data_IF_844565815226
#
_entry.id   IF_844565815226
#
_cell.length_a   1.000
_cell.length_b   1.000
_cell.length_c   1.000
_cell.angle_alpha   90.00
_cell.angle_beta   90.00
_cell.angle_gamma   90.00
#
_symmetry.space_group_name_H-M   'P 1'
#
loop_
_entity.id
_entity.type
_entity.pdbx_description
1 polymer ?
2 non-polymer ?
3 non-polymer ?
4 water ?
#
# COMPACT_ATOMS: atom_id res chain seq x y z
N UNK A 42 -35.50 2.47 -40.04
CA UNK A 42 -34.73 3.38 -39.23
C UNK A 42 -34.67 3.03 -37.76
N UNK A 43 -35.77 2.47 -37.25
CA UNK A 43 -35.84 2.10 -35.83
C UNK A 43 -34.62 1.32 -35.39
N UNK A 44 -33.99 0.59 -36.31
CA UNK A 44 -32.82 -0.22 -36.02
C UNK A 44 -31.71 0.62 -35.39
N UNK A 45 -31.82 1.94 -35.52
CA UNK A 45 -30.92 2.84 -34.80
C UNK A 45 -31.05 2.64 -33.29
N UNK A 46 -32.27 2.43 -32.82
CA UNK A 46 -32.57 2.37 -31.39
C UNK A 46 -32.93 0.98 -30.92
N UNK A 47 -33.37 0.11 -31.83
CA UNK A 47 -33.46 -1.29 -31.47
C UNK A 47 -32.12 -1.79 -30.95
N UNK A 48 -31.03 -1.17 -31.43
CA UNK A 48 -29.69 -1.49 -30.97
C UNK A 48 -29.49 -1.01 -29.53
N UNK A 49 -29.87 0.25 -29.28
CA UNK A 49 -29.66 0.85 -27.97
C UNK A 49 -30.32 0.06 -26.86
N UNK A 50 -31.52 -0.47 -27.10
CA UNK A 50 -32.24 -1.14 -26.03
C UNK A 50 -31.45 -2.35 -25.51
N UNK A 51 -30.88 -3.13 -26.39
CA UNK A 51 -30.20 -4.35 -25.99
C UNK A 51 -28.90 -4.13 -25.21
N UNK A 52 -28.23 -3.02 -25.50
CA UNK A 52 -26.96 -2.70 -24.88
C UNK A 52 -27.06 -1.91 -23.59
N UNK A 53 -28.03 -0.99 -23.49
CA UNK A 53 -28.09 -0.10 -22.35
C UNK A 53 -28.27 -0.86 -21.04
N UNK A 54 -29.02 -1.97 -21.07
CA UNK A 54 -29.11 -2.81 -19.89
C UNK A 54 -27.74 -3.31 -19.47
N UNK A 55 -26.97 -3.85 -20.44
CA UNK A 55 -25.65 -4.38 -20.15
C UNK A 55 -24.73 -3.29 -19.59
N UNK A 56 -24.70 -2.13 -20.22
CA UNK A 56 -23.89 -1.02 -19.74
C UNK A 56 -24.16 -0.74 -18.27
N UNK A 57 -25.43 -0.58 -17.91
CA UNK A 57 -25.75 -0.36 -16.50
C UNK A 57 -25.18 -1.43 -15.61
N UNK A 58 -25.26 -2.69 -16.04
CA UNK A 58 -24.67 -3.79 -15.29
C UNK A 58 -23.17 -3.58 -15.17
N UNK A 59 -22.48 -3.51 -16.30
CA UNK A 59 -21.02 -3.43 -16.36
C UNK A 59 -20.44 -2.28 -15.53
N UNK A 60 -20.95 -1.08 -15.78
CA UNK A 60 -20.52 0.09 -15.03
C UNK A 60 -20.77 -0.11 -13.53
N UNK A 61 -21.91 -0.72 -13.20
CA UNK A 61 -22.20 -0.97 -11.79
C UNK A 61 -21.28 -2.05 -11.22
N UNK A 62 -20.87 -3.00 -12.06
CA UNK A 62 -19.85 -3.95 -11.64
C UNK A 62 -18.51 -3.28 -11.37
N UNK A 63 -18.08 -2.41 -12.29
CA UNK A 63 -16.85 -1.64 -12.09
C UNK A 63 -16.96 -0.80 -10.83
N UNK A 64 -18.17 -0.34 -10.50
CA UNK A 64 -18.36 0.52 -9.35
C UNK A 64 -18.15 -0.25 -8.06
N UNK A 65 -18.60 -1.51 -8.01
CA UNK A 65 -18.37 -2.33 -6.82
C UNK A 65 -16.90 -2.64 -6.65
N UNK A 66 -16.20 -2.93 -7.75
CA UNK A 66 -14.77 -3.20 -7.70
C UNK A 66 -14.00 -2.00 -7.16
N UNK A 67 -14.49 -0.78 -7.42
CA UNK A 67 -13.79 0.40 -6.93
C UNK A 67 -14.07 0.63 -5.45
N UNK A 68 -15.25 0.25 -4.97
CA UNK A 68 -15.51 0.28 -3.54
C UNK A 68 -14.67 -0.76 -2.81
N UNK A 69 -14.68 -2.00 -3.31
CA UNK A 69 -13.93 -3.06 -2.67
C UNK A 69 -12.44 -2.75 -2.62
N UNK A 70 -11.89 -2.24 -3.71
CA UNK A 70 -10.47 -1.92 -3.74
C UNK A 70 -10.11 -0.78 -2.80
N UNK A 71 -11.02 0.19 -2.65
CA UNK A 71 -10.77 1.29 -1.72
C UNK A 71 -10.88 0.82 -0.27
N UNK A 72 -11.84 -0.06 0.01
CA UNK A 72 -11.94 -0.62 1.35
C UNK A 72 -10.65 -1.34 1.74
N UNK A 73 -10.11 -2.15 0.83
CA UNK A 73 -8.88 -2.87 1.12
C UNK A 73 -7.74 -1.90 1.40
N UNK A 74 -7.54 -0.92 0.51
CA UNK A 74 -6.47 0.07 0.69
C UNK A 74 -6.59 0.76 2.04
N UNK A 75 -7.81 1.13 2.42
CA UNK A 75 -8.01 1.83 3.68
C UNK A 75 -7.71 0.94 4.87
N UNK A 76 -8.26 -0.27 4.88
CA UNK A 76 -8.05 -1.19 6.00
C UNK A 76 -6.58 -1.51 6.20
N UNK A 77 -5.81 -1.59 5.11
CA UNK A 77 -4.37 -1.81 5.24
C UNK A 77 -3.67 -0.61 5.84
N UNK A 78 -4.13 0.61 5.52
CA UNK A 78 -3.49 1.81 6.04
C UNK A 78 -3.90 2.06 7.49
N UNK A 79 -5.15 1.72 7.85
CA UNK A 79 -5.52 1.76 9.26
C UNK A 79 -4.63 0.82 10.05
N UNK A 80 -4.27 -0.31 9.44
CA UNK A 80 -3.41 -1.28 10.11
C UNK A 80 -1.99 -0.75 10.29
N UNK A 81 -1.46 -0.08 9.27
CA UNK A 81 -0.12 0.48 9.40
C UNK A 81 -0.08 1.62 10.40
N UNK A 82 -1.17 2.35 10.57
CA UNK A 82 -1.21 3.41 11.58
C UNK A 82 -1.37 2.84 12.98
N UNK A 83 -2.01 1.68 13.12
CA UNK A 83 -2.13 1.07 14.43
C UNK A 83 -0.77 0.62 14.96
N UNK A 84 0.05 0.03 14.10
CA UNK A 84 1.40 -0.30 14.51
C UNK A 84 2.18 0.91 14.93
N UNK A 85 2.02 2.01 14.19
CA UNK A 85 2.65 3.27 14.58
C UNK A 85 2.13 3.74 15.93
N UNK A 86 0.83 3.61 16.16
CA UNK A 86 0.19 4.17 17.35
C UNK A 86 0.46 3.32 18.59
N UNK A 87 1.26 2.27 18.48
CA UNK A 87 1.55 1.43 19.64
C UNK A 87 2.08 2.28 20.79
N UNK A 88 1.43 2.16 21.93
CA UNK A 88 1.85 2.76 23.19
C UNK A 88 2.16 1.64 24.18
N UNK A 89 3.07 1.87 25.12
CA UNK A 89 3.37 0.84 26.11
C UNK A 89 2.10 0.44 26.84
N UNK A 90 2.06 -0.81 27.30
CA UNK A 90 0.84 -1.33 27.87
C UNK A 90 0.59 -0.70 29.24
N UNK A 91 -0.68 -0.45 29.53
CA UNK A 91 -1.11 0.02 30.85
C UNK A 91 -2.37 -0.75 31.23
N UNK A 92 -2.91 -0.42 32.40
CA UNK A 92 -4.14 -1.05 32.87
C UNK A 92 -5.32 -0.27 32.31
N UNK A 93 -6.15 -0.94 31.55
CA UNK A 93 -7.32 -0.32 30.94
C UNK A 93 -8.55 -1.11 31.33
N UNK A 94 -9.67 -0.41 31.48
CA UNK A 94 -10.93 -1.08 31.75
C UNK A 94 -11.34 -1.78 30.45
N UNK A 95 -11.47 -3.11 30.50
CA UNK A 95 -11.85 -3.83 29.29
C UNK A 95 -13.32 -3.67 28.96
N UNK A 96 -14.11 -3.20 29.92
CA UNK A 96 -15.52 -2.94 29.68
C UNK A 96 -15.72 -1.59 28.99
N UNK A 97 -14.86 -0.61 29.30
CA UNK A 97 -14.88 0.65 28.58
C UNK A 97 -14.61 0.42 27.09
N UNK A 98 -13.58 -0.38 26.78
CA UNK A 98 -13.30 -0.73 25.40
C UNK A 98 -14.52 -1.35 24.74
N UNK A 99 -15.18 -2.27 25.43
CA UNK A 99 -16.35 -2.93 24.86
C UNK A 99 -17.44 -1.94 24.52
N UNK A 100 -17.68 -0.95 25.39
CA UNK A 100 -18.76 0.00 25.17
C UNK A 100 -18.45 0.97 24.03
N UNK A 101 -17.19 1.37 23.88
CA UNK A 101 -16.82 2.13 22.69
C UNK A 101 -17.06 1.31 21.42
N UNK A 102 -16.50 0.10 21.37
CA UNK A 102 -16.70 -0.74 20.19
C UNK A 102 -18.19 -0.96 19.96
N UNK A 103 -18.96 -1.05 21.03
CA UNK A 103 -20.41 -1.16 20.93
C UNK A 103 -21.05 0.17 20.54
N UNK A 104 -20.33 1.28 20.69
CA UNK A 104 -20.85 2.58 20.27
C UNK A 104 -20.81 2.74 18.75
N UNK A 105 -19.61 2.59 18.17
CA UNK A 105 -19.47 2.72 16.72
C UNK A 105 -20.39 1.77 15.98
N UNK A 106 -20.46 0.52 16.43
CA UNK A 106 -21.24 -0.49 15.73
C UNK A 106 -22.73 -0.45 16.02
N UNK A 107 -23.22 0.42 16.91
CA UNK A 107 -24.65 0.36 17.19
C UNK A 107 -25.48 0.77 15.98
N UNK A 108 -24.96 1.61 15.06
CA UNK A 108 -25.67 1.74 13.77
C UNK A 108 -25.80 0.41 13.07
N UNK A 109 -24.69 -0.31 12.89
CA UNK A 109 -24.73 -1.61 12.25
C UNK A 109 -25.47 -2.66 13.09
N UNK A 110 -25.56 -2.47 14.41
CA UNK A 110 -26.26 -3.46 15.24
C UNK A 110 -27.77 -3.33 15.08
N UNK A 111 -28.30 -2.10 15.06
CA UNK A 111 -29.73 -1.92 14.84
C UNK A 111 -30.12 -2.45 13.47
N UNK A 112 -29.29 -2.20 12.46
CA UNK A 112 -29.46 -2.83 11.15
C UNK A 112 -29.63 -4.34 11.27
N UNK A 113 -29.00 -4.97 12.26
CA UNK A 113 -28.93 -6.42 12.33
C UNK A 113 -30.00 -7.06 13.20
N UNK A 114 -30.82 -6.26 13.88
CA UNK A 114 -31.86 -6.77 14.77
C UNK A 114 -31.36 -7.96 15.58
N UNK A 115 -30.20 -7.76 16.20
CA UNK A 115 -29.51 -8.74 17.02
C UNK A 115 -29.46 -8.28 18.47
N UNK A 116 -29.30 -9.23 19.39
CA UNK A 116 -29.25 -8.94 20.81
C UNK A 116 -27.88 -9.21 21.39
N UNK A 117 -27.39 -8.24 22.17
CA UNK A 117 -26.05 -8.25 22.75
C UNK A 117 -26.19 -8.42 24.26
N UNK A 118 -25.60 -9.49 24.79
CA UNK A 118 -25.41 -9.62 26.23
C UNK A 118 -24.03 -9.07 26.53
N UNK A 119 -23.97 -7.89 27.14
CA UNK A 119 -22.70 -7.21 27.35
C UNK A 119 -22.33 -7.49 28.80
N UNK A 120 -21.50 -8.51 28.99
CA UNK A 120 -21.06 -8.91 30.31
C UNK A 120 -19.96 -7.99 30.81
N UNK A 121 -19.58 -8.20 32.07
CA UNK A 121 -18.61 -7.35 32.76
C UNK A 121 -17.20 -7.75 32.34
N UNK A 122 -16.49 -6.85 31.66
CA UNK A 122 -15.12 -7.16 31.27
C UNK A 122 -14.17 -6.54 32.28
N UNK A 123 -13.23 -7.32 32.83
CA UNK A 123 -12.35 -6.77 33.87
C UNK A 123 -11.26 -5.87 33.32
N UNK A 124 -10.34 -5.40 34.16
CA UNK A 124 -9.15 -4.74 33.66
C UNK A 124 -8.11 -5.74 33.16
N UNK A 125 -7.24 -5.26 32.29
CA UNK A 125 -6.12 -6.03 31.76
C UNK A 125 -5.10 -5.03 31.27
N UNK A 126 -3.83 -5.44 31.26
CA UNK A 126 -2.74 -4.55 30.91
C UNK A 126 -2.44 -4.71 29.43
N UNK A 127 -2.79 -3.70 28.65
CA UNK A 127 -2.88 -3.82 27.20
C UNK A 127 -2.98 -2.43 26.60
N UNK A 128 -2.99 -2.38 25.27
CA UNK A 128 -3.13 -1.14 24.52
C UNK A 128 -4.60 -0.92 24.17
N UNK A 129 -5.15 0.20 24.64
CA UNK A 129 -6.59 0.43 24.51
C UNK A 129 -7.04 0.51 23.06
N UNK A 130 -6.33 1.30 22.25
CA UNK A 130 -6.70 1.42 20.83
C UNK A 130 -6.70 0.06 20.14
N UNK A 131 -5.62 -0.71 20.32
CA UNK A 131 -5.48 -1.97 19.61
C UNK A 131 -6.47 -3.02 20.12
N UNK A 132 -6.79 -3.00 21.41
CA UNK A 132 -7.78 -3.95 21.91
C UNK A 132 -9.18 -3.52 21.49
N UNK A 133 -9.41 -2.21 21.33
CA UNK A 133 -10.66 -1.77 20.72
C UNK A 133 -10.75 -2.28 19.29
N UNK A 134 -9.62 -2.31 18.58
CA UNK A 134 -9.59 -2.82 17.22
C UNK A 134 -9.94 -4.31 17.19
N UNK A 135 -9.48 -5.06 18.19
CA UNK A 135 -9.72 -6.51 18.21
C UNK A 135 -11.17 -6.82 18.54
N UNK A 136 -11.79 -6.04 19.43
CA UNK A 136 -13.20 -6.28 19.73
C UNK A 136 -14.08 -5.99 18.52
N UNK A 137 -13.82 -4.88 17.83
CA UNK A 137 -14.54 -4.54 16.62
C UNK A 137 -14.51 -5.70 15.62
N UNK A 138 -13.31 -6.08 15.19
CA UNK A 138 -13.18 -7.06 14.11
C UNK A 138 -13.92 -8.35 14.41
N UNK A 139 -13.97 -8.76 15.68
CA UNK A 139 -14.67 -9.99 16.03
C UNK A 139 -16.17 -9.76 16.14
N UNK A 140 -16.57 -8.66 16.79
CA UNK A 140 -17.99 -8.37 16.92
C UNK A 140 -18.60 -8.00 15.56
N UNK A 141 -17.86 -7.25 14.75
CA UNK A 141 -18.32 -6.94 13.40
C UNK A 141 -18.39 -8.18 12.53
N UNK A 142 -17.37 -9.03 12.61
CA UNK A 142 -17.41 -10.28 11.86
C UNK A 142 -18.55 -11.16 12.34
N UNK A 143 -18.87 -11.08 13.62
CA UNK A 143 -19.95 -11.87 14.18
C UNK A 143 -21.31 -11.30 13.76
N UNK A 144 -21.38 -9.99 13.55
CA UNK A 144 -22.58 -9.37 12.98
C UNK A 144 -22.69 -9.68 11.49
N UNK A 145 -21.59 -9.49 10.73
CA UNK A 145 -21.64 -9.70 9.29
C UNK A 145 -22.05 -11.13 8.93
N UNK A 146 -21.51 -12.12 9.64
CA UNK A 146 -21.82 -13.52 9.35
C UNK A 146 -22.90 -13.99 10.32
N UNK A 147 -24.08 -13.40 10.15
CA UNK A 147 -25.33 -13.75 10.82
C UNK A 147 -26.25 -14.53 9.89
N UNK A 148 -27.15 -15.30 10.49
CA UNK A 148 -28.08 -16.10 9.69
C UNK A 148 -29.39 -15.35 9.44
N UNK A 149 -29.87 -15.33 8.20
CA UNK A 149 -31.11 -14.58 7.89
C UNK A 149 -32.38 -15.22 8.42
N UNK A 150 -32.29 -16.36 9.08
CA UNK A 150 -33.45 -17.10 9.57
C UNK A 150 -33.64 -16.94 11.08
N UNK A 151 -32.62 -16.47 11.79
CA UNK A 151 -32.64 -16.41 13.22
C UNK A 151 -32.12 -15.04 13.65
N UNK A 152 -32.80 -14.36 14.57
CA UNK A 152 -32.21 -13.16 15.16
C UNK A 152 -30.93 -13.60 15.83
N UNK A 153 -29.79 -13.09 15.35
CA UNK A 153 -28.55 -13.59 15.89
C UNK A 153 -28.41 -13.06 17.30
N UNK A 154 -28.03 -13.93 18.23
CA UNK A 154 -27.91 -13.57 19.63
C UNK A 154 -26.44 -13.68 20.00
N UNK A 155 -25.91 -12.59 20.56
CA UNK A 155 -24.47 -12.44 20.74
C UNK A 155 -24.16 -12.32 22.22
N UNK A 156 -23.00 -12.87 22.58
CA UNK A 156 -22.54 -12.94 23.97
C UNK A 156 -21.09 -12.50 23.99
N UNK A 157 -20.77 -11.51 24.81
CA UNK A 157 -19.39 -11.06 24.99
C UNK A 157 -19.07 -11.26 26.46
N UNK A 158 -18.48 -12.40 26.79
CA UNK A 158 -18.12 -12.72 28.16
C UNK A 158 -16.61 -12.82 28.30
N UNK A 159 -16.18 -13.14 29.52
CA UNK A 159 -14.78 -13.41 29.82
C UNK A 159 -14.73 -14.45 30.92
N UNK A 160 -13.80 -15.39 30.80
CA UNK A 160 -13.63 -16.45 31.77
C UNK A 160 -12.14 -16.67 31.92
N UNK A 161 -11.65 -16.84 33.16
CA UNK A 161 -10.23 -17.09 33.41
C UNK A 161 -9.69 -18.25 32.58
N UNK A 175 -4.31 -16.71 32.98
CA UNK A 175 -4.55 -15.93 31.77
C UNK A 175 -6.04 -15.68 31.59
N UNK A 176 -6.38 -14.41 31.34
CA UNK A 176 -7.77 -14.02 31.10
C UNK A 176 -8.11 -14.22 29.63
N UNK A 177 -9.22 -14.91 29.36
CA UNK A 177 -9.68 -15.21 28.01
C UNK A 177 -11.03 -14.54 27.77
N UNK A 178 -11.09 -13.65 26.78
CA UNK A 178 -12.30 -12.94 26.40
C UNK A 178 -12.93 -13.63 25.18
N UNK A 179 -14.25 -13.77 25.20
CA UNK A 179 -14.97 -14.52 24.18
C UNK A 179 -16.14 -13.73 23.63
N UNK A 180 -16.40 -13.94 22.34
CA UNK A 180 -17.59 -13.45 21.66
C UNK A 180 -18.27 -14.68 21.06
N UNK A 181 -19.38 -15.08 21.64
CA UNK A 181 -20.19 -16.17 21.12
C UNK A 181 -21.33 -15.56 20.30
N UNK A 182 -21.64 -16.20 19.17
CA UNK A 182 -22.69 -15.68 18.30
C UNK A 182 -23.63 -16.78 17.86
N UNK A 183 -24.92 -16.43 17.79
CA UNK A 183 -25.92 -17.29 17.15
C UNK A 183 -26.01 -16.86 15.69
N UNK A 184 -24.94 -17.15 14.97
CA UNK A 184 -24.79 -16.77 13.58
C UNK A 184 -24.48 -17.96 12.70
N UNK A 185 -23.96 -17.68 11.50
CA UNK A 185 -23.46 -18.75 10.66
C UNK A 185 -22.32 -19.44 11.39
N UNK A 186 -22.13 -20.71 11.06
CA UNK A 186 -20.96 -21.42 11.52
C UNK A 186 -19.98 -21.47 10.38
N UNK A 187 -18.81 -22.04 10.66
CA UNK A 187 -17.93 -22.42 9.57
C UNK A 187 -17.39 -23.81 9.85
N UNK A 188 -16.90 -24.45 8.80
CA UNK A 188 -16.53 -25.85 8.86
C UNK A 188 -15.07 -25.97 9.24
N UNK A 189 -14.77 -26.90 10.15
CA UNK A 189 -13.44 -27.00 10.74
C UNK A 189 -12.38 -27.43 9.73
N UNK A 190 -12.77 -27.75 8.49
CA UNK A 190 -11.77 -28.04 7.47
C UNK A 190 -11.11 -26.77 6.95
N UNK A 191 -11.69 -25.61 7.21
CA UNK A 191 -11.23 -24.33 6.66
C UNK A 191 -10.60 -23.40 7.68
N UNK A 192 -10.41 -23.86 8.93
CA UNK A 192 -9.90 -22.98 9.99
C UNK A 192 -8.60 -22.34 9.58
N UNK A 193 -7.78 -23.05 8.81
CA UNK A 193 -6.55 -22.43 8.31
C UNK A 193 -6.88 -21.28 7.38
N UNK A 194 -7.92 -21.41 6.54
CA UNK A 194 -8.32 -20.30 5.69
C UNK A 194 -8.91 -19.17 6.52
N UNK A 195 -9.69 -19.53 7.55
CA UNK A 195 -10.39 -18.52 8.34
C UNK A 195 -9.40 -17.48 8.86
N UNK A 196 -8.23 -17.94 9.30
CA UNK A 196 -7.23 -17.05 9.88
C UNK A 196 -6.19 -16.60 8.87
N UNK A 197 -6.32 -17.01 7.61
CA UNK A 197 -5.37 -16.59 6.60
C UNK A 197 -5.79 -15.24 6.03
N UNK A 198 -4.84 -14.35 5.76
CA UNK A 198 -5.20 -13.03 5.25
C UNK A 198 -5.50 -13.15 3.76
N UNK A 199 -6.49 -12.38 3.34
CA UNK A 199 -6.94 -12.32 1.95
C UNK A 199 -7.58 -13.62 1.51
N UNK A 200 -7.68 -14.63 2.38
CA UNK A 200 -8.44 -15.84 2.11
C UNK A 200 -9.71 -15.84 2.94
N UNK A 201 -10.81 -15.48 2.31
CA UNK A 201 -12.14 -15.55 2.89
C UNK A 201 -12.77 -16.88 2.50
N UNK A 202 -13.79 -17.28 3.25
CA UNK A 202 -14.53 -18.49 2.95
C UNK A 202 -15.68 -18.22 2.00
N UNK A 203 -15.91 -16.96 1.63
CA UNK A 203 -17.09 -16.57 0.89
C UNK A 203 -16.73 -15.72 -0.32
N UNK A 204 -17.59 -15.78 -1.34
CA UNK A 204 -17.51 -14.84 -2.44
C UNK A 204 -17.90 -13.46 -1.97
N UNK A 205 -17.49 -12.41 -2.71
CA UNK A 205 -17.81 -11.04 -2.27
C UNK A 205 -19.25 -10.61 -2.47
N UNK A 206 -20.07 -11.37 -3.20
CA UNK A 206 -21.43 -10.90 -3.47
C UNK A 206 -22.31 -11.01 -2.23
N UNK A 207 -22.44 -12.23 -1.70
CA UNK A 207 -23.37 -12.49 -0.60
C UNK A 207 -22.83 -12.06 0.76
N UNK A 208 -21.51 -11.97 0.90
CA UNK A 208 -20.88 -11.42 2.10
C UNK A 208 -19.70 -10.56 1.67
N UNK A 209 -19.74 -9.30 2.07
CA UNK A 209 -18.68 -8.36 1.77
C UNK A 209 -17.64 -8.43 2.88
N UNK A 210 -16.43 -7.97 2.57
CA UNK A 210 -15.36 -7.89 3.54
C UNK A 210 -14.01 -7.75 2.85
N UNK A 211 -12.92 -7.70 3.63
CA UNK A 211 -11.59 -7.47 3.08
C UNK A 211 -10.64 -8.64 3.29
N UNK A 212 -10.94 -9.58 4.20
CA UNK A 212 -10.13 -10.75 4.39
C UNK A 212 -8.96 -10.62 5.33
N UNK A 213 -8.72 -9.45 5.92
CA UNK A 213 -7.62 -9.24 6.86
C UNK A 213 -8.09 -9.21 8.31
N UNK A 214 -9.40 -9.23 8.56
CA UNK A 214 -9.91 -9.01 9.90
C UNK A 214 -9.25 -9.83 10.98
N UNK A 215 -9.26 -11.16 10.87
CA UNK A 215 -8.74 -11.99 11.95
C UNK A 215 -7.23 -12.07 11.94
N UNK A 216 -6.62 -11.95 10.76
CA UNK A 216 -5.17 -11.81 10.73
C UNK A 216 -4.73 -10.55 11.48
N UNK A 217 -5.55 -9.50 11.43
CA UNK A 217 -5.27 -8.29 12.20
C UNK A 217 -5.29 -8.60 13.68
N UNK A 218 -6.41 -9.16 14.15
CA UNK A 218 -6.58 -9.53 15.55
C UNK A 218 -5.37 -10.29 16.09
N UNK A 219 -4.86 -11.23 15.30
CA UNK A 219 -3.82 -12.13 15.77
C UNK A 219 -2.51 -11.39 16.04
N UNK A 220 -2.15 -10.43 15.18
CA UNK A 220 -0.92 -9.67 15.42
C UNK A 220 -1.06 -8.78 16.65
N UNK A 221 -2.27 -8.29 16.91
CA UNK A 221 -2.51 -7.51 18.12
C UNK A 221 -2.43 -8.39 19.35
N UNK A 222 -3.19 -9.50 19.37
CA UNK A 222 -3.20 -10.36 20.55
C UNK A 222 -1.84 -11.00 20.77
N UNK A 223 -1.04 -11.15 19.72
CA UNK A 223 0.28 -11.74 19.88
C UNK A 223 1.30 -10.72 20.34
N UNK A 224 1.11 -9.45 19.98
CA UNK A 224 1.92 -8.39 20.57
C UNK A 224 1.64 -8.24 22.05
N UNK A 225 0.48 -8.69 22.52
CA UNK A 225 0.12 -8.67 23.93
C UNK A 225 0.47 -9.99 24.64
N UNK A 226 1.10 -10.94 23.94
CA UNK A 226 1.38 -12.24 24.50
C UNK A 226 0.18 -13.14 24.68
N UNK A 227 -0.83 -12.99 23.82
CA UNK A 227 -2.04 -13.78 23.90
C UNK A 227 -2.17 -14.82 22.80
N UNK A 228 -3.32 -15.49 22.82
CA UNK A 228 -3.69 -16.46 21.80
C UNK A 228 -4.92 -16.00 21.05
N UNK A 229 -5.15 -16.66 19.91
CA UNK A 229 -6.41 -16.60 19.20
C UNK A 229 -6.87 -18.03 19.01
N UNK A 230 -8.17 -18.25 19.15
CA UNK A 230 -8.72 -19.58 19.08
C UNK A 230 -10.22 -19.52 18.94
N UNK A 231 -10.80 -20.66 18.56
CA UNK A 231 -12.22 -20.68 18.22
C UNK A 231 -12.73 -22.10 18.36
N UNK A 232 -14.00 -22.21 18.75
CA UNK A 232 -14.80 -23.40 18.52
C UNK A 232 -15.95 -22.99 17.62
N UNK A 233 -16.30 -23.87 16.67
CA UNK A 233 -17.32 -23.56 15.71
C UNK A 233 -18.31 -24.72 15.55
N UNK A 234 -19.56 -24.37 15.31
CA UNK A 234 -20.60 -25.35 15.03
C UNK A 234 -21.36 -24.89 13.79
N UNK A 235 -21.12 -25.50 12.63
CA UNK A 235 -21.75 -25.00 11.40
C UNK A 235 -23.27 -25.02 11.52
N UNK A 236 -23.88 -23.89 11.14
CA UNK A 236 -25.32 -23.74 11.23
C UNK A 236 -25.84 -23.22 12.55
N UNK A 237 -25.19 -23.56 13.66
CA UNK A 237 -25.62 -23.08 14.98
C UNK A 237 -24.99 -21.74 15.33
N UNK A 238 -23.67 -21.67 15.24
CA UNK A 238 -22.94 -20.47 15.61
C UNK A 238 -21.52 -20.82 15.98
N UNK A 239 -20.69 -19.78 16.08
CA UNK A 239 -19.28 -19.91 16.39
C UNK A 239 -18.89 -18.87 17.43
N UNK A 240 -17.96 -19.25 18.30
CA UNK A 240 -17.45 -18.36 19.34
C UNK A 240 -15.93 -18.30 19.23
N UNK A 241 -15.42 -17.09 19.01
CA UNK A 241 -14.00 -16.81 18.91
C UNK A 241 -13.53 -16.23 20.23
N UNK A 242 -12.28 -16.49 20.60
CA UNK A 242 -11.78 -15.98 21.88
C UNK A 242 -10.32 -15.60 21.78
N UNK A 243 -9.91 -14.66 22.64
CA UNK A 243 -8.52 -14.23 22.73
C UNK A 243 -8.16 -13.94 24.19
N UNK A 244 -6.93 -14.28 24.56
CA UNK A 244 -6.43 -14.15 25.93
C UNK A 244 -5.44 -12.99 26.07
N UNK A 245 -5.36 -12.46 27.31
CA UNK A 245 -4.46 -11.39 27.75
C UNK A 245 -3.71 -11.75 29.02
N UNK A 246 -2.41 -11.43 29.10
CA UNK A 246 -1.61 -11.74 30.30
C UNK A 246 -1.85 -10.75 31.43
N UNK A 247 -1.66 -11.23 32.67
CA UNK A 247 -1.81 -10.44 33.89
C UNK A 247 -0.47 -10.38 34.60
N UNK A 248 0.16 -9.20 34.59
CA UNK A 248 1.44 -9.01 35.29
C UNK A 248 1.93 -7.58 35.17
N UNK B 45 -36.79 12.03 -29.71
CA UNK B 45 -35.79 11.37 -30.55
C UNK B 45 -34.42 11.97 -30.30
N UNK B 46 -33.38 11.14 -30.28
CA UNK B 46 -32.06 11.57 -29.79
C UNK B 46 -31.01 11.56 -30.90
N UNK B 47 -30.69 12.75 -31.42
CA UNK B 47 -29.31 13.01 -31.83
C UNK B 47 -28.37 12.89 -30.64
N UNK B 48 -28.91 13.08 -29.44
CA UNK B 48 -28.09 13.16 -28.22
C UNK B 48 -27.31 11.87 -28.01
N UNK B 49 -27.96 10.71 -28.16
CA UNK B 49 -27.25 9.47 -27.85
C UNK B 49 -25.94 9.37 -28.60
N UNK B 50 -25.91 9.85 -29.85
CA UNK B 50 -24.68 9.78 -30.63
C UNK B 50 -23.57 10.58 -29.96
N UNK B 51 -23.93 11.67 -29.30
CA UNK B 51 -22.95 12.47 -28.59
C UNK B 51 -22.55 11.83 -27.28
N UNK B 52 -23.53 11.24 -26.60
CA UNK B 52 -23.21 10.48 -25.40
C UNK B 52 -22.13 9.46 -25.66
N UNK B 53 -22.16 8.81 -26.82
CA UNK B 53 -21.19 7.77 -27.12
C UNK B 53 -19.78 8.35 -27.19
N UNK B 54 -19.66 9.56 -27.74
CA UNK B 54 -18.38 10.27 -27.69
C UNK B 54 -17.93 10.49 -26.25
N UNK B 55 -18.83 11.04 -25.43
CA UNK B 55 -18.48 11.35 -24.05
C UNK B 55 -18.15 10.09 -23.26
N UNK B 56 -18.99 9.05 -23.38
CA UNK B 56 -18.71 7.77 -22.73
C UNK B 56 -17.31 7.29 -23.05
N UNK B 57 -16.95 7.29 -24.33
CA UNK B 57 -15.62 6.86 -24.71
C UNK B 57 -14.53 7.61 -23.96
N UNK B 58 -14.74 8.92 -23.73
CA UNK B 58 -13.76 9.71 -22.99
C UNK B 58 -13.63 9.16 -21.56
N UNK B 59 -14.75 9.07 -20.85
CA UNK B 59 -14.72 8.69 -19.45
C UNK B 59 -14.20 7.28 -19.21
N UNK B 60 -14.76 6.31 -19.93
CA UNK B 60 -14.29 4.93 -19.79
C UNK B 60 -12.78 4.87 -19.96
N UNK B 61 -12.25 5.62 -20.94
CA UNK B 61 -10.80 5.65 -21.14
C UNK B 61 -10.11 6.43 -20.04
N UNK B 62 -10.79 7.43 -19.47
CA UNK B 62 -10.23 8.12 -18.32
C UNK B 62 -10.06 7.21 -17.13
N UNK B 63 -11.10 6.42 -16.82
CA UNK B 63 -10.99 5.42 -15.77
C UNK B 63 -9.88 4.43 -16.07
N UNK B 64 -9.69 4.12 -17.36
CA UNK B 64 -8.69 3.14 -17.73
C UNK B 64 -7.27 3.67 -17.52
N UNK B 65 -7.02 4.92 -17.92
CA UNK B 65 -5.70 5.51 -17.68
C UNK B 65 -5.52 5.88 -16.21
N UNK B 66 -6.58 6.41 -15.58
CA UNK B 66 -6.52 6.74 -14.17
C UNK B 66 -6.27 5.50 -13.32
N UNK B 67 -6.78 4.34 -13.76
CA UNK B 67 -6.56 3.10 -13.02
C UNK B 67 -5.22 2.46 -13.34
N UNK B 68 -4.67 2.69 -14.53
CA UNK B 68 -3.33 2.19 -14.82
C UNK B 68 -2.28 2.88 -13.98
N UNK B 69 -2.38 4.21 -13.84
CA UNK B 69 -1.44 4.94 -12.99
C UNK B 69 -1.51 4.41 -11.56
N UNK B 70 -2.72 4.08 -11.10
CA UNK B 70 -2.87 3.52 -9.76
C UNK B 70 -2.15 2.19 -9.65
N UNK B 71 -2.14 1.40 -10.74
CA UNK B 71 -1.44 0.12 -10.72
C UNK B 71 0.07 0.33 -10.68
N UNK B 72 0.58 1.32 -11.43
CA UNK B 72 1.99 1.65 -11.40
C UNK B 72 2.45 2.03 -9.99
N UNK B 73 1.69 2.90 -9.32
CA UNK B 73 2.06 3.28 -7.95
C UNK B 73 2.06 2.07 -7.03
N UNK B 74 1.02 1.24 -7.12
CA UNK B 74 0.95 0.07 -6.27
C UNK B 74 2.20 -0.79 -6.45
N UNK B 75 2.68 -0.90 -7.70
CA UNK B 75 3.89 -1.69 -7.95
C UNK B 75 5.14 -0.98 -7.43
N UNK B 76 5.33 0.30 -7.80
CA UNK B 76 6.54 1.01 -7.35
C UNK B 76 6.61 1.05 -5.83
N UNK B 77 5.47 1.14 -5.16
CA UNK B 77 5.48 1.11 -3.70
C UNK B 77 5.85 -0.27 -3.19
N UNK B 78 5.47 -1.33 -3.91
CA UNK B 78 5.73 -2.68 -3.44
C UNK B 78 7.17 -3.12 -3.69
N UNK B 79 7.76 -2.75 -4.82
CA UNK B 79 9.17 -3.04 -5.05
C UNK B 79 10.08 -2.32 -4.07
N UNK B 80 9.85 -1.02 -3.87
CA UNK B 80 10.77 -0.20 -3.10
C UNK B 80 10.61 -0.47 -1.62
N UNK B 81 9.38 -0.70 -1.17
CA UNK B 81 9.17 -1.05 0.24
C UNK B 81 9.76 -2.41 0.60
N UNK B 82 9.80 -3.37 -0.34
CA UNK B 82 10.39 -4.67 -0.01
C UNK B 82 11.91 -4.58 0.10
N UNK B 83 12.53 -3.54 -0.47
CA UNK B 83 13.97 -3.36 -0.33
C UNK B 83 14.35 -3.16 1.13
N UNK B 84 13.55 -2.38 1.86
CA UNK B 84 13.79 -2.22 3.29
C UNK B 84 13.71 -3.52 4.05
N UNK B 85 12.76 -4.39 3.68
CA UNK B 85 12.66 -5.70 4.32
C UNK B 85 13.91 -6.53 4.06
N UNK B 86 14.44 -6.48 2.83
CA UNK B 86 15.60 -7.26 2.44
C UNK B 86 16.91 -6.59 2.85
N UNK B 87 16.84 -5.50 3.61
CA UNK B 87 18.02 -4.77 4.06
C UNK B 87 19.01 -5.70 4.74
N UNK B 88 20.28 -5.60 4.31
CA UNK B 88 21.45 -6.26 4.86
C UNK B 88 22.39 -5.23 5.48
N UNK B 89 23.11 -5.57 6.54
CA UNK B 89 24.11 -4.64 7.07
C UNK B 89 25.18 -4.35 6.03
N UNK B 90 25.73 -3.14 6.09
CA UNK B 90 26.61 -2.66 5.03
C UNK B 90 28.00 -3.31 5.11
N UNK B 91 28.58 -3.54 3.93
CA UNK B 91 29.98 -3.93 3.81
C UNK B 91 30.57 -3.13 2.66
N UNK B 92 31.85 -3.37 2.38
CA UNK B 92 32.55 -2.68 1.29
C UNK B 92 32.35 -3.47 0.01
N UNK B 93 31.69 -2.86 -0.97
CA UNK B 93 31.44 -3.48 -2.26
C UNK B 93 31.90 -2.52 -3.36
N UNK B 94 32.29 -3.09 -4.49
CA UNK B 94 32.71 -2.31 -5.65
C UNK B 94 31.51 -1.61 -6.28
N UNK B 95 31.56 -0.29 -6.35
CA UNK B 95 30.51 0.48 -6.97
C UNK B 95 30.52 0.37 -8.48
N UNK B 96 31.60 -0.14 -9.06
CA UNK B 96 31.65 -0.28 -10.51
C UNK B 96 30.86 -1.49 -10.99
N UNK B 97 30.91 -2.60 -10.25
CA UNK B 97 30.08 -3.75 -10.59
C UNK B 97 28.61 -3.39 -10.48
N UNK B 98 28.24 -2.72 -9.39
CA UNK B 98 26.86 -2.26 -9.21
C UNK B 98 26.42 -1.41 -10.38
N UNK B 99 27.28 -0.49 -10.82
CA UNK B 99 26.92 0.35 -11.95
C UNK B 99 26.73 -0.48 -13.21
N UNK B 100 27.60 -1.47 -13.42
CA UNK B 100 27.49 -2.30 -14.61
C UNK B 100 26.21 -3.11 -14.61
N UNK B 101 25.71 -3.46 -13.42
CA UNK B 101 24.37 -4.02 -13.32
C UNK B 101 23.33 -3.08 -13.93
N UNK B 102 23.33 -1.83 -13.47
CA UNK B 102 22.31 -0.86 -13.90
C UNK B 102 22.37 -0.64 -15.41
N UNK B 103 23.56 -0.65 -15.99
CA UNK B 103 23.66 -0.51 -17.43
C UNK B 103 23.20 -1.77 -18.15
N UNK B 104 23.08 -2.89 -17.43
CA UNK B 104 22.51 -4.11 -18.01
C UNK B 104 21.00 -3.98 -18.14
N UNK B 105 20.32 -3.66 -17.05
CA UNK B 105 18.86 -3.53 -17.09
C UNK B 105 18.44 -2.50 -18.14
N UNK B 106 19.11 -1.35 -18.16
CA UNK B 106 18.77 -0.25 -19.05
C UNK B 106 19.26 -0.47 -20.47
N UNK B 107 19.84 -1.63 -20.79
CA UNK B 107 20.35 -1.83 -22.13
C UNK B 107 19.28 -1.72 -23.21
N UNK B 108 18.02 -2.10 -22.96
CA UNK B 108 16.94 -1.73 -23.89
C UNK B 108 16.65 -0.23 -23.95
N UNK B 109 16.43 0.37 -22.78
CA UNK B 109 16.07 1.78 -22.70
C UNK B 109 17.17 2.70 -23.19
N UNK B 110 18.43 2.27 -23.13
CA UNK B 110 19.53 3.13 -23.57
C UNK B 110 19.57 3.20 -25.08
N UNK B 111 19.47 2.05 -25.74
CA UNK B 111 19.46 2.04 -27.21
C UNK B 111 18.20 2.70 -27.76
N UNK B 112 17.05 2.47 -27.11
CA UNK B 112 15.83 3.18 -27.49
C UNK B 112 16.08 4.67 -27.63
N UNK B 113 16.93 5.22 -26.78
CA UNK B 113 17.20 6.64 -26.75
C UNK B 113 18.42 7.02 -27.56
N UNK B 114 19.09 6.03 -28.16
CA UNK B 114 20.35 6.28 -28.86
C UNK B 114 21.22 7.20 -28.03
N UNK B 115 21.42 6.78 -26.78
CA UNK B 115 22.20 7.54 -25.82
C UNK B 115 23.51 6.83 -25.55
N UNK B 116 24.52 7.63 -25.22
CA UNK B 116 25.87 7.17 -24.93
C UNK B 116 26.19 7.45 -23.47
N UNK B 117 26.62 6.42 -22.76
CA UNK B 117 26.86 6.49 -21.33
C UNK B 117 28.36 6.31 -21.10
N UNK B 118 29.01 7.37 -20.64
CA UNK B 118 30.43 7.36 -20.29
C UNK B 118 30.57 7.08 -18.80
N UNK B 119 31.07 5.87 -18.46
CA UNK B 119 31.13 5.35 -17.10
C UNK B 119 32.54 5.39 -16.54
N UNK B 120 32.81 6.32 -15.63
CA UNK B 120 34.10 6.32 -14.97
C UNK B 120 34.19 5.17 -13.97
N UNK B 121 35.39 4.97 -13.45
CA UNK B 121 35.61 3.88 -12.49
C UNK B 121 35.15 4.34 -11.11
N UNK B 122 34.18 3.64 -10.55
CA UNK B 122 33.64 3.94 -9.23
C UNK B 122 34.34 3.10 -8.17
N UNK B 123 34.75 3.73 -7.08
CA UNK B 123 35.53 3.02 -6.07
C UNK B 123 34.71 2.03 -5.26
N UNK B 124 35.33 1.43 -4.25
CA UNK B 124 34.53 0.71 -3.29
C UNK B 124 33.82 1.71 -2.37
N UNK B 125 32.74 1.22 -1.75
CA UNK B 125 32.01 2.05 -0.81
C UNK B 125 31.28 1.13 0.15
N UNK B 126 31.06 1.64 1.36
CA UNK B 126 30.48 0.84 2.42
C UNK B 126 29.00 1.14 2.45
N UNK B 127 28.20 0.22 1.96
CA UNK B 127 26.82 0.52 1.57
C UNK B 127 26.09 -0.79 1.34
N UNK B 128 24.79 -0.67 1.06
CA UNK B 128 23.94 -1.78 0.67
C UNK B 128 23.89 -1.82 -0.85
N UNK B 129 24.42 -2.90 -1.45
CA UNK B 129 24.58 -2.91 -2.90
C UNK B 129 23.24 -2.98 -3.62
N UNK B 130 22.30 -3.80 -3.14
CA UNK B 130 20.98 -3.85 -3.76
C UNK B 130 20.34 -2.46 -3.77
N UNK B 131 20.35 -1.79 -2.62
CA UNK B 131 19.69 -0.50 -2.51
C UNK B 131 20.42 0.59 -3.28
N UNK B 132 21.75 0.53 -3.37
CA UNK B 132 22.49 1.58 -4.06
C UNK B 132 22.39 1.44 -5.58
N UNK B 133 22.21 0.22 -6.11
CA UNK B 133 21.95 0.10 -7.53
C UNK B 133 20.63 0.77 -7.89
N UNK B 134 19.64 0.67 -7.01
CA UNK B 134 18.38 1.36 -7.25
C UNK B 134 18.58 2.86 -7.32
N UNK B 135 19.49 3.40 -6.50
CA UNK B 135 19.76 4.82 -6.55
C UNK B 135 20.41 5.17 -7.89
N UNK B 136 21.29 4.30 -8.38
CA UNK B 136 21.85 4.49 -9.72
C UNK B 136 20.79 4.24 -10.78
N UNK B 137 19.97 3.20 -10.59
CA UNK B 137 18.87 2.86 -11.48
C UNK B 137 17.99 4.09 -11.72
N UNK B 138 17.34 4.56 -10.65
CA UNK B 138 16.38 5.66 -10.79
C UNK B 138 17.03 6.89 -11.41
N UNK B 139 18.31 7.13 -11.13
CA UNK B 139 18.95 8.35 -11.64
C UNK B 139 19.28 8.25 -13.12
N UNK B 140 19.83 7.12 -13.56
CA UNK B 140 20.12 6.95 -14.98
C UNK B 140 18.82 6.87 -15.78
N UNK B 141 17.77 6.29 -15.18
CA UNK B 141 16.49 6.22 -15.86
C UNK B 141 15.89 7.61 -16.04
N UNK B 142 15.96 8.46 -15.01
CA UNK B 142 15.48 9.83 -15.16
C UNK B 142 16.28 10.59 -16.21
N UNK B 143 17.59 10.32 -16.33
CA UNK B 143 18.40 11.00 -17.34
C UNK B 143 18.06 10.49 -18.74
N UNK B 144 17.63 9.23 -18.83
CA UNK B 144 17.10 8.69 -20.08
C UNK B 144 15.69 9.20 -20.35
N UNK B 145 14.82 9.17 -19.34
CA UNK B 145 13.44 9.60 -19.54
C UNK B 145 13.34 11.04 -20.03
N UNK B 146 14.14 11.94 -19.45
CA UNK B 146 14.09 13.36 -19.76
C UNK B 146 15.16 13.76 -20.75
N UNK B 147 15.56 12.83 -21.62
CA UNK B 147 16.44 13.14 -22.71
C UNK B 147 15.78 14.17 -23.62
N UNK B 148 16.57 15.00 -24.25
CA UNK B 148 15.91 15.96 -25.13
C UNK B 148 15.96 15.43 -26.55
N UNK B 149 14.87 15.47 -27.31
CA UNK B 149 14.84 14.83 -28.63
C UNK B 149 15.65 15.55 -29.71
N UNK B 150 16.35 16.64 -29.40
CA UNK B 150 17.05 17.40 -30.42
C UNK B 150 18.56 17.17 -30.44
N UNK B 151 19.12 16.57 -29.39
CA UNK B 151 20.54 16.34 -29.30
C UNK B 151 20.74 14.93 -28.76
N UNK B 152 21.66 14.15 -29.31
CA UNK B 152 21.92 12.83 -28.72
C UNK B 152 22.33 12.95 -27.26
N UNK B 153 21.51 12.39 -26.38
CA UNK B 153 21.71 12.58 -24.96
C UNK B 153 22.89 11.75 -24.46
N UNK B 154 23.75 12.38 -23.66
CA UNK B 154 24.93 11.73 -23.11
C UNK B 154 24.91 11.79 -21.60
N UNK B 155 25.18 10.66 -20.96
CA UNK B 155 25.11 10.52 -19.52
C UNK B 155 26.50 10.14 -19.02
N UNK B 156 26.89 10.70 -17.88
CA UNK B 156 28.20 10.45 -17.30
C UNK B 156 28.03 10.18 -15.81
N UNK B 157 28.71 9.14 -15.34
CA UNK B 157 28.70 8.77 -13.94
C UNK B 157 30.11 9.04 -13.43
N UNK B 158 30.27 10.09 -12.66
CA UNK B 158 31.58 10.52 -12.20
C UNK B 158 31.78 10.01 -10.77
N UNK B 159 32.94 10.32 -10.22
CA UNK B 159 33.19 10.09 -8.81
C UNK B 159 34.19 11.14 -8.35
N UNK B 160 33.88 11.84 -7.26
CA UNK B 160 34.85 12.82 -6.80
C UNK B 160 34.78 13.04 -5.30
N UNK B 161 35.92 13.10 -4.61
CA UNK B 161 35.92 13.49 -3.20
C UNK B 161 35.29 14.86 -3.04
N UNK B 162 34.19 14.92 -2.29
CA UNK B 162 33.53 16.19 -2.08
C UNK B 162 34.04 16.79 -0.77
N UNK B 163 33.39 17.85 -0.32
CA UNK B 163 33.68 18.42 0.99
C UNK B 163 32.46 19.19 1.45
N UNK B 164 31.96 18.85 2.63
CA UNK B 164 30.83 19.54 3.24
C UNK B 164 30.71 19.16 4.71
N UNK B 173 34.26 12.64 8.51
CA UNK B 173 34.47 11.42 7.74
C UNK B 173 34.39 11.71 6.24
N UNK B 174 35.52 11.64 5.56
CA UNK B 174 35.54 11.93 4.10
C UNK B 174 34.58 11.02 3.36
N UNK B 175 33.62 11.62 2.67
CA UNK B 175 32.61 10.89 1.92
C UNK B 175 32.88 11.07 0.43
N UNK B 176 32.80 9.98 -0.32
CA UNK B 176 32.86 10.07 -1.77
C UNK B 176 31.47 10.40 -2.29
N UNK B 177 31.38 11.36 -3.20
CA UNK B 177 30.11 11.78 -3.75
C UNK B 177 30.03 11.33 -5.20
N UNK B 178 29.03 10.51 -5.51
CA UNK B 178 28.80 10.00 -6.86
C UNK B 178 27.81 10.93 -7.54
N UNK B 179 28.09 11.29 -8.80
CA UNK B 179 27.25 12.24 -9.51
C UNK B 179 26.91 11.68 -10.88
N UNK B 180 25.69 11.95 -11.34
CA UNK B 180 25.22 11.54 -12.66
C UNK B 180 24.70 12.78 -13.37
N UNK B 181 25.46 13.28 -14.33
CA UNK B 181 25.06 14.41 -15.15
C UNK B 181 24.60 13.95 -16.53
N UNK B 182 23.54 14.57 -17.03
CA UNK B 182 22.94 14.24 -18.32
C UNK B 182 22.59 15.54 -19.02
N UNK B 183 22.66 15.53 -20.35
CA UNK B 183 22.21 16.65 -21.17
C UNK B 183 20.73 16.46 -21.48
N UNK B 184 19.88 16.81 -20.52
CA UNK B 184 18.46 16.59 -20.74
C UNK B 184 17.73 17.92 -20.79
N UNK B 185 16.40 17.86 -20.72
CA UNK B 185 15.60 19.08 -20.73
C UNK B 185 15.85 19.93 -19.50
N UNK B 186 16.15 19.31 -18.38
CA UNK B 186 16.36 20.05 -17.17
C UNK B 186 15.03 20.43 -16.56
N UNK B 187 15.09 21.09 -15.41
CA UNK B 187 13.92 21.67 -14.78
C UNK B 187 14.27 23.05 -14.26
N UNK B 188 13.27 23.73 -13.72
CA UNK B 188 13.44 25.13 -13.35
C UNK B 188 14.17 25.18 -12.03
N UNK B 189 15.15 26.08 -11.94
CA UNK B 189 16.06 26.08 -10.81
C UNK B 189 15.37 26.46 -9.52
N UNK B 190 14.09 26.84 -9.64
CA UNK B 190 13.23 27.06 -8.49
C UNK B 190 12.79 25.76 -7.85
N UNK B 191 13.02 24.63 -8.51
CA UNK B 191 12.45 23.34 -8.12
C UNK B 191 13.46 22.43 -7.43
N UNK B 192 14.69 22.89 -7.24
CA UNK B 192 15.76 22.01 -6.77
C UNK B 192 15.39 21.35 -5.44
N UNK B 193 14.79 22.12 -4.52
CA UNK B 193 14.35 21.54 -3.25
C UNK B 193 13.15 20.63 -3.43
N UNK B 194 12.20 21.06 -4.28
CA UNK B 194 10.96 20.32 -4.50
C UNK B 194 11.18 18.98 -5.19
N UNK B 195 12.14 18.90 -6.11
CA UNK B 195 12.32 17.71 -6.95
C UNK B 195 12.42 16.42 -6.13
N UNK B 196 12.99 16.49 -4.93
CA UNK B 196 13.25 15.27 -4.19
C UNK B 196 12.07 14.83 -3.33
N UNK B 197 10.96 15.54 -3.41
CA UNK B 197 9.72 15.26 -2.72
C UNK B 197 8.82 14.35 -3.55
N UNK B 198 8.10 13.44 -2.89
CA UNK B 198 7.28 12.47 -3.63
C UNK B 198 5.97 13.05 -4.13
N UNK B 199 5.56 12.53 -5.29
CA UNK B 199 4.28 12.90 -5.89
C UNK B 199 4.27 14.36 -6.26
N UNK B 200 5.39 15.04 -6.11
CA UNK B 200 5.49 16.45 -6.43
C UNK B 200 6.04 16.42 -7.85
N UNK B 201 5.13 16.46 -8.81
CA UNK B 201 5.49 16.40 -10.22
C UNK B 201 5.55 17.83 -10.73
N UNK B 202 6.36 18.07 -11.77
CA UNK B 202 6.48 19.44 -12.24
C UNK B 202 5.50 19.74 -13.35
N UNK B 203 5.10 18.71 -14.10
CA UNK B 203 4.21 18.84 -15.22
C UNK B 203 3.15 17.74 -15.13
N UNK B 204 2.02 17.99 -15.79
CA UNK B 204 0.93 17.04 -15.79
C UNK B 204 1.30 15.69 -16.38
N UNK B 205 0.46 14.69 -16.13
CA UNK B 205 0.74 13.33 -16.61
C UNK B 205 0.63 13.19 -18.12
N UNK B 206 0.30 14.25 -18.84
CA UNK B 206 0.18 14.16 -20.30
C UNK B 206 1.52 13.86 -20.95
N UNK B 207 2.52 14.71 -20.68
CA UNK B 207 3.81 14.63 -21.37
C UNK B 207 4.77 13.59 -20.78
N UNK B 208 4.70 13.31 -19.48
CA UNK B 208 5.52 12.26 -18.88
C UNK B 208 4.72 11.55 -17.80
N UNK B 209 4.52 10.24 -17.95
CA UNK B 209 3.84 9.46 -16.93
C UNK B 209 4.90 8.87 -16.01
N UNK B 210 4.71 9.05 -14.71
CA UNK B 210 5.63 8.59 -13.70
C UNK B 210 4.85 8.51 -12.40
N UNK B 211 5.52 8.17 -11.32
CA UNK B 211 4.84 7.97 -10.05
C UNK B 211 5.20 9.00 -9.01
N UNK B 212 6.31 9.73 -9.19
CA UNK B 212 6.70 10.73 -8.23
C UNK B 212 7.41 10.18 -7.03
N UNK B 213 7.57 8.86 -6.95
CA UNK B 213 8.25 8.23 -5.82
C UNK B 213 9.70 7.86 -6.13
N UNK B 214 10.08 7.80 -7.40
CA UNK B 214 11.40 7.30 -7.76
C UNK B 214 12.52 8.01 -7.04
N UNK B 215 12.58 9.33 -7.23
CA UNK B 215 13.71 10.12 -6.77
C UNK B 215 13.61 10.48 -5.29
N UNK B 216 12.39 10.60 -4.77
CA UNK B 216 12.24 10.73 -3.32
C UNK B 216 12.72 9.47 -2.62
N UNK B 217 12.55 8.31 -3.25
CA UNK B 217 13.07 7.06 -2.71
C UNK B 217 14.60 7.13 -2.61
N UNK B 218 15.24 7.48 -3.73
CA UNK B 218 16.70 7.64 -3.74
C UNK B 218 17.19 8.44 -2.54
N UNK B 219 16.46 9.48 -2.15
CA UNK B 219 16.95 10.36 -1.09
C UNK B 219 16.98 9.62 0.24
N UNK B 220 15.94 8.82 0.51
CA UNK B 220 15.85 8.10 1.77
C UNK B 220 16.79 6.89 1.83
N UNK B 221 17.11 6.28 0.68
CA UNK B 221 18.16 5.25 0.68
C UNK B 221 19.51 5.88 1.00
N UNK B 222 19.83 6.98 0.32
CA UNK B 222 21.08 7.69 0.57
C UNK B 222 21.11 8.24 1.98
N UNK B 223 19.94 8.45 2.59
CA UNK B 223 19.89 8.97 3.96
C UNK B 223 20.06 7.85 4.98
N UNK B 224 19.65 6.63 4.65
CA UNK B 224 19.96 5.49 5.50
C UNK B 224 21.45 5.22 5.54
N UNK B 225 22.19 5.67 4.54
CA UNK B 225 23.62 5.49 4.51
C UNK B 225 24.38 6.63 5.15
N UNK B 226 23.68 7.60 5.73
CA UNK B 226 24.32 8.78 6.28
C UNK B 226 24.87 9.74 5.26
N UNK B 227 24.30 9.72 4.04
CA UNK B 227 24.70 10.64 2.99
C UNK B 227 23.63 11.70 2.76
N UNK B 228 23.94 12.58 1.81
CA UNK B 228 23.01 13.61 1.36
C UNK B 228 22.81 13.49 -0.15
N UNK B 229 21.75 14.14 -0.63
CA UNK B 229 21.46 14.19 -2.06
C UNK B 229 21.28 15.65 -2.48
N UNK B 230 21.62 15.92 -3.73
CA UNK B 230 21.56 17.27 -4.25
C UNK B 230 21.62 17.25 -5.77
N UNK B 231 21.35 18.42 -6.36
CA UNK B 231 21.22 18.53 -7.81
C UNK B 231 21.56 19.95 -8.23
N UNK B 232 22.18 20.07 -9.40
CA UNK B 232 22.27 21.32 -10.14
C UNK B 232 21.60 21.13 -11.49
N UNK B 233 20.84 22.13 -11.93
CA UNK B 233 20.10 22.05 -13.18
C UNK B 233 20.30 23.33 -13.97
N UNK B 234 20.33 23.17 -15.30
CA UNK B 234 20.40 24.30 -16.21
C UNK B 234 19.27 24.07 -17.20
N UNK B 235 18.16 24.82 -17.09
CA UNK B 235 17.00 24.53 -17.94
C UNK B 235 17.37 24.60 -19.41
N UNK B 236 16.98 23.57 -20.15
CA UNK B 236 17.32 23.49 -21.55
C UNK B 236 18.69 22.89 -21.77
N UNK B 237 19.59 23.05 -20.80
CA UNK B 237 20.96 22.55 -20.89
C UNK B 237 21.09 21.12 -20.38
N UNK B 238 20.64 20.87 -19.16
CA UNK B 238 20.80 19.56 -18.56
C UNK B 238 20.77 19.65 -17.05
N UNK B 239 20.67 18.49 -16.43
CA UNK B 239 20.59 18.40 -14.98
C UNK B 239 21.52 17.30 -14.48
N UNK B 240 22.11 17.54 -13.31
CA UNK B 240 23.01 16.57 -12.68
C UNK B 240 22.63 16.36 -11.22
N UNK B 241 22.21 15.15 -10.89
CA UNK B 241 21.97 14.78 -9.50
C UNK B 241 23.16 14.02 -8.97
N UNK B 242 23.38 14.14 -7.67
CA UNK B 242 24.50 13.48 -7.02
C UNK B 242 24.09 13.08 -5.62
N UNK B 243 24.75 12.07 -5.08
CA UNK B 243 24.53 11.63 -3.71
C UNK B 243 25.87 11.26 -3.12
N UNK B 244 26.04 11.53 -1.83
CA UNK B 244 27.29 11.25 -1.15
C UNK B 244 27.16 9.94 -0.39
N UNK B 245 28.29 9.29 -0.16
CA UNK B 245 28.30 8.06 0.62
C UNK B 245 29.37 8.24 1.69
N UNK B 246 29.05 8.00 2.96
CA UNK B 246 30.04 8.20 4.01
C UNK B 246 31.01 7.05 4.11
N UNK B 247 32.20 7.35 4.62
CA UNK B 247 33.26 6.38 4.79
C UNK B 247 33.41 6.16 6.29
N UNK B 248 32.97 4.99 6.75
CA UNK B 248 33.00 4.57 8.15
C UNK B 248 31.68 4.90 8.84
X LIG C 1 -12.68 -7.93 7.01
X LIG C 1 -12.71 -8.07 8.49
X LIG C 1 -11.32 -7.53 6.45
X LIG C 1 -13.73 -6.95 6.47
X LIG C 1 -13.61 -10.74 6.62
X LIG C 1 -14.00 -11.51 5.43
X LIG C 1 -14.74 -10.52 7.62
X LIG C 1 -13.00 -9.32 6.29
X LIG C 1 -12.14 -12.09 8.82
X LIG C 1 -10.70 -12.13 9.13
X LIG C 1 -13.08 -11.39 9.83
X LIG C 1 -12.39 -11.45 7.39
X LIG C 1 -12.71 -13.55 8.61
X LIG C 1 -12.26 -14.40 7.54
X LIG C 1 -13.30 -15.47 7.42
X LIG C 1 -13.65 -15.84 8.77
X LIG C 1 -14.61 -14.84 6.95
X LIG C 1 -14.70 -14.96 5.54
X LIG C 1 -15.65 -15.79 7.52
X LIG C 1 -15.80 -16.89 6.62
X LIG C 1 -14.96 -16.37 8.76
X LIG C 1 -15.64 -15.88 9.96
X LIG C 1 -15.28 -14.80 10.71
X LIG C 1 -16.08 -14.55 11.72
X LIG C 1 -17.06 -15.53 11.61
X LIG C 1 -18.21 -15.82 12.36
X LIG C 1 -18.58 -15.12 13.43
X LIG C 1 -18.98 -16.87 11.98
X LIG C 1 -18.60 -17.57 10.91
X LIG C 1 -17.55 -17.39 10.11
X LIG C 1 -16.80 -16.35 10.51
X LIG C 1 -11.39 -14.78 7.74
X LIG C 1 -12.21 -13.89 6.71
X LIG C 1 -13.03 -16.24 6.90
X LIG C 1 -14.66 -13.92 7.29
X LIG C 1 -14.09 -15.50 5.29
X LIG C 1 -16.47 -15.31 7.73
X LIG C 1 -16.20 -17.50 7.05
X LIG C 1 -14.90 -17.34 8.73
X LIG C 1 -14.52 -14.28 10.53
X LIG C 1 -19.30 -15.30 13.87
X LIG C 1 -18.09 -14.46 13.69
X LIG C 1 -19.16 -18.28 10.69
X LIG D 1 -14.05 -8.47 9.84
X LIG E 1 9.19 7.37 -11.20
X LIG E 1 8.93 7.33 -9.74
X LIG E 1 8.45 6.29 -11.99
X LIG E 1 10.68 7.30 -11.58
X LIG E 1 9.24 10.19 -12.12
X LIG E 1 10.33 10.15 -13.13
X LIG E 1 8.04 11.04 -12.52
X LIG E 1 8.70 8.73 -11.82
X LIG E 1 11.08 11.13 -9.94
X LIG E 1 11.00 11.01 -8.47
X LIG E 1 12.22 10.36 -10.60
X LIG E 1 9.69 10.68 -10.67
X LIG E 1 11.24 12.64 -10.34
X LIG E 1 10.11 13.54 -10.37
X LIG E 1 10.51 14.76 -11.14
X LIG E 1 11.95 14.75 -11.20
X LIG E 1 10.16 14.56 -12.60
X LIG E 1 8.90 15.17 -12.84
X LIG E 1 11.20 15.43 -13.32
X LIG E 1 10.68 16.76 -13.43
X LIG E 1 12.32 15.58 -12.28
X LIG E 1 13.56 15.05 -12.81
X LIG E 1 14.27 13.98 -12.34
X LIG E 1 15.37 13.72 -13.01
X LIG E 1 15.38 14.68 -14.00
X LIG E 1 16.28 14.96 -15.05
X LIG E 1 17.38 14.24 -15.28
X LIG E 1 16.00 16.00 -15.87
X LIG E 1 14.90 16.71 -15.64
X LIG E 1 13.97 16.54 -14.69
X LIG E 1 14.27 15.51 -13.90
X LIG E 1 9.86 13.78 -9.47
X LIG E 1 9.36 13.11 -10.81
X LIG E 1 10.17 15.59 -10.75
X LIG E 1 10.22 13.62 -12.84
X LIG E 1 8.87 15.30 -13.68
X LIG E 1 11.49 15.00 -14.14
X LIG E 1 10.39 16.82 -14.22
X LIG E 1 12.40 16.49 -11.98
X LIG E 1 14.00 13.47 -11.61
X LIG E 1 17.92 14.44 -15.92
X LIG E 1 17.53 13.55 -14.79
X LIG E 1 14.75 17.42 -16.22
X LIG F 1 12.55 7.74 -12.27
#
# INVERSE_FOLDING_TARGET
>A
XTEKLERINTQLARSNEELESFAHVASHDIKEPLRHIEAFAGLLADNIREMGDERLGVMVSGIEKSSRRLRNLINDLAEFSQLGRRSKPLSWVSLETVLNEVLADLQPRITEARAEIQADRLPFARCDHNQIRQVLQNLIANSLKYRDPARPCRIRIFAQPDDNGGRAEIGSAPAIRICVTDNGIGFDKKYIDQVFEPFQRLHGPDDYEGSGIGLAICRKIVQRHGGRVGVDTVPGQGSTFWFTLPVSDDHGQGLEHHHHH
>B
XTEKLERINTQLARSNEELESFAHVASHDIKEPLRHIEAFAGLLADNIREMGDERLGVMVSGIEKSSRRLRNLINDLAEFSQLGRRSKPLSWVSLETVLNEVLADLQPRITEARAEIQADRLPFARCDHNQIRQVLQNLIANSLKYRDPARPCRIRIFAQPDDNGGRAEIGSAPAIRICVTDNGIGFDKKYIDQVFEPFQRLHGPDDYEGSGIGLAICRKIVQRHGGRVGVDTVPGQGSTFWFTLPVSDDHGQGLEHHHHH
>C hetero
1 ATP PG O1G O2G O3G PB O1B O2B O3B PA O1A O2A O3A O5' C5' C4' O4' C3' O3' C2' O2' C1' N9 C8 N7 C5 C6 N6 N1 C2 N3 C4 H5'1 H5'2 H4' H3' HO3' H2' HO2' H1' H8 HN61 HN62 H2
>D hetero
1 MG MG
>E hetero
1 ATP PG O1G O2G O3G PB O1B O2B O3B PA O1A O2A O3A O5' C5' C4' O4' C3' O3' C2' O2' C1' N9 C8 N7 C5 C6 N6 N1 C2 N3 C4 H5'1 H5'2 H4' H3' HO3' H2' HO2' H1' H8 HN61 HN62 H2
>F hetero
1 MG MG
#
